data_IF_644668541523
#
_entry.id   IF_644668541523
#
_cell.length_a   1.000
_cell.length_b   1.000
_cell.length_c   1.000
_cell.angle_alpha   90.00
_cell.angle_beta   90.00
_cell.angle_gamma   90.00
#
_symmetry.space_group_name_H-M   'P 1'
#
loop_
_entity.id
_entity.type
_entity.pdbx_description
1 polymer ?
#
# COMPACT_ATOMS: atom_id res chain seq x y z
N UNK A 1 22.24 -24.20 -8.02
CA UNK A 1 21.52 -25.65 -7.59
C UNK A 1 20.74 -26.00 -6.64
N UNK A 2 20.54 -25.23 -5.27
CA UNK A 2 19.66 -25.30 -4.36
C UNK A 2 18.27 -24.58 -4.74
N UNK A 3 17.95 -23.49 -5.62
CA UNK A 3 16.75 -23.73 -6.28
C UNK A 3 16.06 -25.12 -7.24
N UNK A 4 16.88 -25.51 -7.95
CA UNK A 4 16.84 -27.06 -8.47
C UNK A 4 16.04 -27.75 -7.78
N UNK A 5 17.04 -27.85 -6.26
CA UNK A 5 16.34 -29.11 -5.35
C UNK A 5 14.81 -28.62 -4.73
N UNK A 6 15.29 -27.25 -4.39
CA UNK A 6 13.26 -26.70 -3.77
C UNK A 6 12.29 -26.99 -4.62
N UNK A 7 12.41 -26.67 -6.40
CA UNK A 7 11.38 -27.20 -7.12
C UNK A 7 11.31 -28.30 -6.87
N UNK A 8 12.18 -29.31 -7.15
CA UNK A 8 12.09 -30.63 -7.46
C UNK A 8 11.00 -31.32 -5.91
N UNK A 9 11.28 -30.84 -4.59
CA UNK A 9 10.83 -30.91 -3.30
C UNK A 9 9.45 -30.22 -3.56
N UNK A 10 9.10 -29.04 -3.85
CA UNK A 10 7.64 -28.96 -4.16
C UNK A 10 7.07 -29.43 -4.87
N UNK A 11 7.26 -30.23 -6.47
CA UNK A 11 6.61 -31.38 -7.05
C UNK A 11 6.05 -32.26 -6.70
N UNK A 12 7.25 -32.83 -5.74
CA UNK A 12 7.06 -33.91 -5.45
C UNK A 12 5.86 -33.71 -4.28
N UNK A 13 6.11 -33.10 -3.06
CA UNK A 13 4.76 -32.60 -2.15
C UNK A 13 3.41 -32.31 -2.94
N UNK A 14 3.37 -31.50 -4.19
CA UNK A 14 1.96 -30.93 -4.51
C UNK A 14 1.38 -32.60 -5.50
N UNK A 15 2.33 -33.64 -5.67
CA UNK A 15 2.09 -34.84 -6.30
C UNK A 15 1.55 -35.74 -5.25
N UNK A 16 2.05 -35.66 -4.23
CA UNK A 16 1.61 -36.77 -2.94
C UNK A 16 0.80 -36.24 -2.45
N UNK A 17 0.23 -34.61 -2.21
CA UNK A 17 -0.95 -34.07 -1.62
C UNK A 17 -2.01 -34.25 -2.34
N UNK A 18 -1.86 -34.26 -4.21
CA UNK A 18 -2.63 -34.59 -4.91
C UNK A 18 -2.84 -35.96 -4.88
N UNK A 19 -2.45 -36.84 -4.81
CA UNK A 19 -2.36 -38.41 -4.66
C UNK A 19 -3.16 -38.78 -3.58
N UNK A 20 -2.85 -38.27 -2.65
CA UNK A 20 -3.58 -38.42 -1.30
C UNK A 20 -5.00 -38.16 -1.00
N UNK A 21 -5.50 -36.38 -1.53
CA UNK A 21 -6.71 -36.64 -1.98
C UNK A 21 -7.58 -37.29 -2.87
N UNK A 22 -7.15 -37.38 -4.46
CA UNK A 22 -7.50 -38.11 -4.94
C UNK A 22 -7.72 -39.80 -4.43
N UNK A 23 -7.45 -40.08 -3.53
CA UNK A 23 -7.39 -41.66 -2.82
C UNK A 23 -8.97 -41.15 -1.75
N UNK A 24 -8.29 -40.13 -1.36
CA UNK A 24 -9.57 -39.58 -0.02
C UNK A 24 -10.57 -39.58 -0.96
N UNK A 25 -11.09 -38.49 -1.77
CA UNK A 25 -11.74 -38.45 -2.83
C UNK A 25 -13.23 -39.28 -3.27
N UNK A 26 -12.31 -40.58 -3.90
CA UNK A 26 -12.68 -42.08 -4.49
C UNK A 26 -12.79 -42.85 -2.97
N UNK A 27 -12.76 -42.72 -1.86
CA UNK A 27 -12.86 -43.29 -0.73
C UNK A 27 -13.90 -42.68 0.31
N UNK A 28 -14.39 -41.48 -0.21
CA UNK A 28 -15.77 -41.13 0.44
C UNK A 28 -16.43 -39.92 0.23
N UNK A 29 -17.53 -40.93 -0.62
CA UNK A 29 -18.92 -40.26 -1.45
C UNK A 29 -19.98 -39.48 -0.47
N UNK A 30 -19.00 -38.92 0.38
CA UNK A 30 -19.79 -37.74 1.02
C UNK A 30 -19.07 -36.46 1.72
N UNK A 31 -19.47 -35.13 1.27
CA UNK A 31 -19.58 -34.01 1.84
C UNK A 31 -18.91 -33.31 1.28
N UNK A 32 -18.96 -31.63 0.79
CA UNK A 32 -18.75 -31.01 0.26
C UNK A 32 -17.83 -29.88 0.82
N UNK A 33 -17.63 -30.20 2.37
CA UNK A 33 -16.88 -29.09 2.92
C UNK A 33 -15.29 -29.86 3.11
N UNK A 34 -14.79 -31.20 2.76
CA UNK A 34 -13.48 -31.18 2.58
C UNK A 34 -13.19 -31.20 1.81
N UNK A 35 -13.46 -30.41 0.60
CA UNK A 35 -12.91 -30.03 -0.50
C UNK A 35 -12.32 -28.55 -0.58
N UNK A 36 -12.72 -28.05 0.29
CA UNK A 36 -13.05 -26.30 0.07
C UNK A 36 -11.35 -26.62 1.07
N UNK A 37 -11.62 -27.54 2.39
CA UNK A 37 -10.36 -27.32 3.47
C UNK A 37 -9.36 -28.24 3.00
N UNK A 38 -9.22 -28.88 1.51
CA UNK A 38 -8.04 -29.42 0.95
C UNK A 38 -7.51 -28.57 -0.29
N UNK A 39 -8.30 -27.54 -0.64
CA UNK A 39 -7.90 -26.62 -1.73
C UNK A 39 -7.07 -25.12 -0.94
N UNK A 40 -7.90 -25.00 0.06
CA UNK A 40 -7.21 -23.63 0.87
C UNK A 40 -6.33 -24.11 1.61
N UNK A 41 -6.10 -25.45 2.23
CA UNK A 41 -4.63 -26.29 2.43
C UNK A 41 -3.00 -26.47 1.36
N UNK A 42 -3.79 -26.61 -0.08
CA UNK A 42 -2.79 -26.45 -1.15
C UNK A 42 -2.31 -24.55 -1.88
N UNK A 43 -3.43 -23.67 -1.32
CA UNK A 43 -3.10 -22.51 -1.64
C UNK A 43 -2.33 -21.59 -0.73
N UNK A 44 -2.18 -22.11 0.44
CA UNK A 44 -0.85 -21.66 1.42
C UNK A 44 0.09 -22.20 1.26
N UNK A 45 0.29 -23.74 0.87
CA UNK A 45 1.76 -24.26 0.52
C UNK A 45 2.00 -23.09 -0.59
N UNK A 46 1.22 -23.30 -1.63
CA UNK A 46 1.97 -22.33 -2.87
C UNK A 46 2.49 -20.93 -2.47
N UNK A 47 1.78 -20.03 -1.75
CA UNK A 47 1.97 -19.14 -0.96
C UNK A 47 3.47 -18.86 -0.39
N UNK A 48 3.59 -19.57 0.66
CA UNK A 48 4.62 -20.25 1.32
C UNK A 48 6.17 -20.15 0.39
N UNK A 49 5.71 -21.17 -0.91
CA UNK A 49 6.97 -21.05 -1.31
C UNK A 49 7.17 -19.99 -2.84
N UNK A 50 6.20 -19.14 -2.73
CA UNK A 50 6.79 -18.49 -3.65
C UNK A 50 7.21 -17.00 -2.67
N UNK A 51 6.42 -16.91 -1.55
CA UNK A 51 7.59 -16.20 -0.60
C UNK A 51 8.94 -16.34 -0.16
N UNK A 52 9.14 -17.77 0.25
CA UNK A 52 10.35 -17.92 0.29
C UNK A 52 11.29 -17.81 -0.95
N UNK A 53 10.81 -18.00 -2.16
CA UNK A 53 11.61 -18.11 -3.72
C UNK A 53 11.67 -16.54 -3.61
N UNK A 54 10.64 -15.74 -3.64
CA UNK A 54 10.32 -14.52 -3.55
C UNK A 54 11.75 -13.47 -3.09
N UNK A 55 11.40 -13.65 -1.62
CA UNK A 55 12.46 -13.16 -0.94
C UNK A 55 14.39 -13.79 -1.24
N UNK A 56 14.60 -14.66 -1.43
CA UNK A 56 16.05 -15.07 -1.81
C UNK A 56 16.25 -15.04 -3.11
N UNK A 57 15.34 -14.22 -4.47
CA UNK A 57 15.72 -13.63 -4.89
C UNK A 57 15.90 -12.63 -5.49
N UNK A 58 15.06 -11.61 -4.67
CA UNK A 58 15.32 -10.53 -4.18
C UNK A 58 16.34 -9.26 -3.51
N UNK A 59 16.66 -10.33 -2.42
CA UNK A 59 17.98 -10.36 -1.32
C UNK A 59 19.05 -11.54 -1.80
N UNK A 60 19.61 -11.46 -2.41
CA UNK A 60 21.50 -12.17 -2.47
C UNK A 60 21.89 -12.06 -0.93
N UNK A 61 21.36 -12.83 0.04
CA UNK A 61 21.95 -12.84 0.92
C UNK A 61 23.53 -13.47 0.85
N UNK A 62 24.32 -12.50 1.03
CA UNK A 62 26.03 -12.39 1.29
C UNK A 62 25.76 -13.47 2.67
N UNK A 63 25.90 -14.45 2.77
CA UNK A 63 26.54 -14.94 4.45
C UNK A 63 26.72 -14.17 5.18
N UNK A 64 27.08 -14.30 6.29
CA UNK A 64 27.91 -13.85 7.55
C UNK A 64 27.01 -14.36 8.39
N UNK A 65 26.95 -15.55 9.12
CA UNK A 65 26.65 -16.10 10.73
C UNK A 65 25.80 -15.61 11.93
N UNK A 66 24.79 -16.80 11.83
CA UNK A 66 25.01 -16.79 13.22
C UNK A 66 24.12 -16.22 14.55
N UNK A 67 22.84 -16.25 14.62
CA UNK A 67 22.45 -16.33 16.15
C UNK A 67 21.51 -15.12 16.19
N UNK A 68 20.32 -15.16 16.65
CA UNK A 68 19.06 -14.94 17.89
C UNK A 68 19.11 -13.66 18.23
N UNK A 69 17.45 -13.56 17.71
CA UNK A 69 16.80 -12.54 18.25
C UNK A 69 17.27 -11.92 19.46
N UNK A 70 17.20 -10.33 19.50
CA UNK A 70 15.59 -9.70 20.67
C UNK A 70 15.81 -7.92 19.99
N UNK A 71 14.99 -7.82 19.97
CA UNK A 71 14.00 -6.53 20.07
C UNK A 71 14.83 -5.39 20.45
N UNK A 72 15.04 -4.61 19.97
CA UNK A 72 15.22 -2.88 20.08
C UNK A 72 15.22 -1.91 19.27
N UNK A 73 14.42 -0.97 19.33
CA UNK A 73 14.26 0.38 18.85
C UNK A 73 14.67 1.13 18.73
N UNK A 74 14.86 1.89 17.79
CA UNK A 74 15.82 3.26 17.94
C UNK A 74 17.57 3.38 17.88
N UNK A 75 18.01 3.74 16.54
CA UNK A 75 18.60 5.03 16.31
C UNK A 75 19.38 5.28 15.88
N UNK A 76 19.13 6.60 14.62
CA UNK A 76 19.74 7.39 13.63
C UNK A 76 20.84 6.70 13.13
N UNK A 77 20.64 6.50 11.61
CA UNK A 77 21.39 6.88 10.60
C UNK A 77 21.34 7.93 9.34
N UNK A 78 22.08 9.11 10.31
CA UNK A 78 22.36 10.36 9.58
C UNK A 78 23.03 9.24 7.85
N UNK A 79 22.37 9.32 6.77
CA UNK A 79 22.70 9.00 5.68
C UNK A 79 22.82 10.96 5.03
N UNK A 80 23.66 11.60 4.86
CA UNK A 80 24.25 12.66 4.08
C UNK A 80 23.68 12.12 2.88
N UNK A 81 22.12 12.81 2.16
CA UNK A 81 21.09 12.79 1.39
C UNK A 81 20.84 14.32 0.79
N UNK A 82 21.12 14.43 -0.01
CA UNK A 82 21.33 15.99 -0.51
C UNK A 82 19.45 16.54 0.32
N UNK A 83 19.69 17.76 0.47
CA UNK A 83 18.29 17.95 1.19
C UNK A 83 17.51 18.15 0.02
N UNK A 84 16.45 17.29 0.14
CA UNK A 84 15.35 17.42 -1.09
C UNK A 84 14.40 18.28 -0.65
N UNK A 85 14.05 19.15 -1.35
CA UNK A 85 13.58 20.44 -1.07
C UNK A 85 12.30 20.25 -0.44
N UNK A 86 11.83 19.91 0.84
CA UNK A 86 10.06 19.58 1.15
C UNK A 86 9.61 20.75 0.55
N UNK A 87 8.65 20.51 0.48
CA UNK A 87 7.87 22.07 -0.12
C UNK A 87 6.09 21.47 0.56
N UNK A 88 5.78 22.35 1.98
CA UNK A 88 4.61 22.66 2.94
C UNK A 88 3.54 22.96 2.08
N UNK A 89 2.47 22.20 1.85
CA UNK A 89 1.09 22.97 1.75
C UNK A 89 0.41 22.66 2.57
N UNK A 90 -0.64 23.76 2.69
CA UNK A 90 -1.98 23.54 3.42
C UNK A 90 -2.91 23.66 2.58
N UNK A 91 -4.46 23.00 2.72
CA UNK A 91 -5.75 22.80 1.78
C UNK A 91 -6.84 23.69 2.55
N UNK A 92 -7.30 24.59 1.76
CA UNK A 92 -8.51 25.04 2.56
C UNK A 92 -9.33 24.63 2.01
N UNK A 93 -9.63 24.29 0.78
CA UNK A 93 -11.18 23.39 0.25
C UNK A 93 -10.70 22.05 -0.39
N UNK A 94 -11.83 21.50 -0.73
CA UNK A 94 -12.52 20.77 -1.29
C UNK A 94 -13.54 20.30 -1.58
N UNK A 95 -13.47 19.47 -2.88
CA UNK A 95 -14.45 18.82 -3.93
C UNK A 95 -14.38 17.00 -3.76
N UNK A 96 -15.33 16.60 -3.50
CA UNK A 96 -15.14 15.03 -3.05
C UNK A 96 -16.45 14.51 -3.96
N UNK A 97 -16.23 13.31 -4.81
CA UNK A 97 -16.90 12.06 -5.48
C UNK A 97 -16.57 11.08 -4.69
N UNK A 98 -17.91 10.43 -4.74
CA UNK A 98 -17.74 9.16 -3.97
C UNK A 98 -18.61 8.35 -4.34
N UNK A 99 -18.49 7.25 -4.76
CA UNK A 99 -19.36 6.37 -5.60
C UNK A 99 -19.70 5.18 -4.31
N UNK A 100 -21.36 5.35 -4.20
CA UNK A 100 -22.35 4.79 -2.91
C UNK A 100 -23.22 3.59 -3.86
N UNK A 101 -23.25 2.37 -3.16
CA UNK A 101 -24.78 2.06 -3.34
C UNK A 101 -26.21 2.61 -3.32
N UNK A 102 -25.76 3.59 -2.96
CA UNK A 102 -27.17 4.63 -2.88
C UNK A 102 -26.90 5.73 -4.16
N UNK A 103 -26.13 5.64 -5.09
CA UNK A 103 -25.19 6.60 -6.40
C UNK A 103 -24.08 6.93 -5.74
N UNK A 104 -23.89 8.48 -6.61
CA UNK A 104 -23.37 9.07 -6.55
C UNK A 104 -23.43 10.21 -5.29
N UNK A 105 -22.81 10.70 -4.57
CA UNK A 105 -22.56 11.39 -3.53
C UNK A 105 -21.39 12.50 -4.10
N UNK A 106 -21.77 13.72 -4.05
CA UNK A 106 -20.77 14.50 -4.20
C UNK A 106 -21.19 15.66 -2.71
N UNK A 107 -19.67 16.46 -2.25
CA UNK A 107 -19.55 16.91 -0.85
C UNK A 107 -18.44 18.24 -1.69
N UNK A 108 -18.64 19.58 -1.24
CA UNK A 108 -17.83 20.79 -1.64
C UNK A 108 -18.14 20.90 0.04
N UNK A 109 -16.58 22.04 0.26
CA UNK A 109 -16.82 22.52 1.69
C UNK A 109 -15.01 23.11 1.85
N UNK A 110 -14.93 23.86 2.89
CA UNK A 110 -13.51 24.13 3.55
C UNK A 110 -12.98 23.26 5.25
N UNK A 111 -11.99 23.00 4.87
CA UNK A 111 -11.75 22.34 5.94
C UNK A 111 -11.61 22.93 7.07
N UNK A 112 -11.41 24.52 6.96
CA UNK A 112 -11.28 25.59 7.88
C UNK A 112 -12.36 26.34 8.19
N UNK A 113 -13.68 26.46 8.86
CA UNK A 113 -14.61 27.24 9.41
C UNK A 113 -14.23 27.02 10.68
N UNK A 114 -13.96 28.20 11.08
CA UNK A 114 -14.06 28.80 12.42
C UNK A 114 -12.70 28.45 13.63
N UNK A 115 -13.19 28.24 14.82
CA UNK A 115 -11.54 28.99 15.77
C UNK A 115 -11.08 27.58 16.35
N UNK A 116 -11.85 26.15 15.54
CA UNK A 116 -11.21 24.64 15.85
C UNK A 116 -10.80 24.41 14.54
N UNK A 117 -9.48 24.60 14.05
CA UNK A 117 -9.11 24.41 12.84
C UNK A 117 -8.65 23.02 12.22
N UNK A 118 -9.67 22.28 11.45
CA UNK A 118 -9.12 20.86 10.44
C UNK A 118 -8.27 21.49 9.84
N UNK A 119 -7.38 21.05 9.77
CA UNK A 119 -6.05 20.82 8.83
C UNK A 119 -5.41 19.60 7.79
N UNK A 120 -5.59 19.94 6.65
CA UNK A 120 -5.01 19.24 5.93
C UNK A 120 -3.29 20.06 4.88
N UNK A 121 -2.86 18.96 5.02
CA UNK A 121 -1.61 19.09 4.57
C UNK A 121 -0.63 17.98 3.83
N UNK A 122 0.08 18.62 2.88
CA UNK A 122 0.69 17.81 2.36
C UNK A 122 1.72 18.81 2.36
N UNK A 123 3.48 17.64 2.55
CA UNK A 123 4.64 17.76 2.28
C UNK A 123 4.93 17.00 1.10
N UNK A 124 5.38 17.13 0.46
CA UNK A 124 5.95 16.90 -1.21
C UNK A 124 7.21 17.25 -1.65
N UNK A 125 8.21 16.05 -1.34
CA UNK A 125 9.43 15.91 -2.05
C UNK A 125 9.49 15.36 -3.73
N UNK A 126 10.42 15.31 -4.56
CA UNK A 126 10.89 14.50 -5.00
C UNK A 126 10.29 12.68 -5.37
N UNK A 127 10.76 12.22 -4.28
CA UNK A 127 9.99 10.86 -4.47
C UNK A 127 9.34 10.35 -3.35
N UNK A 128 8.41 11.23 -2.83
CA UNK A 128 7.52 11.53 -1.45
C UNK A 128 6.59 12.24 -1.13
N UNK A 129 5.43 12.16 -1.10
CA UNK A 129 4.23 12.26 -0.52
C UNK A 129 3.80 12.03 0.69
N UNK A 130 3.85 13.45 1.90
CA UNK A 130 3.03 12.78 3.03
C UNK A 130 1.90 13.83 3.29
N UNK A 131 1.07 13.16 3.49
CA UNK A 131 -0.30 14.02 3.83
C UNK A 131 -0.46 14.26 5.24
N UNK A 132 -0.97 14.96 5.44
CA UNK A 132 -1.33 15.06 7.36
C UNK A 132 -2.43 16.01 7.68
N UNK A 133 -3.50 15.20 8.20
CA UNK A 133 -4.90 15.61 8.43
C UNK A 133 -5.03 15.86 9.89
N UNK A 134 -4.70 16.94 10.34
CA UNK A 134 -5.06 17.45 11.86
C UNK A 134 -6.71 17.78 12.05
N UNK A 135 -7.18 17.02 12.87
CA UNK A 135 -8.90 17.19 13.26
C UNK A 135 -8.88 17.57 14.60
N UNK A 136 -9.03 18.57 15.33
CA UNK A 136 -9.19 18.77 16.85
C UNK A 136 -10.10 17.47 17.70
N UNK A 137 -9.74 17.35 18.63
CA UNK A 137 -9.97 16.47 19.37
C UNK A 137 -10.16 15.00 18.91
N UNK A 138 -9.46 14.49 17.94
CA UNK A 138 -9.41 13.03 17.34
C UNK A 138 -7.52 13.21 17.19
N UNK A 139 -7.37 11.80 16.92
CA UNK A 139 -6.29 11.43 16.26
C UNK A 139 -5.72 11.80 14.90
N UNK A 140 -4.68 12.45 14.93
CA UNK A 140 -4.09 12.77 13.84
C UNK A 140 -3.88 11.36 12.65
N UNK A 141 -4.31 12.11 11.51
CA UNK A 141 -3.88 10.76 10.61
C UNK A 141 -2.72 11.43 9.74
N UNK A 142 -1.78 10.26 9.32
CA UNK A 142 -0.81 10.87 8.39
C UNK A 142 -0.22 9.33 6.80
N UNK A 143 -0.50 10.25 6.41
CA UNK A 143 0.32 9.08 5.08
C UNK A 143 1.03 9.12 4.33
N UNK A 144 1.43 8.88 3.27
CA UNK A 144 2.69 8.61 2.86
C UNK A 144 2.52 8.16 1.20
N UNK A 145 2.94 8.53 0.15
CA UNK A 145 2.95 8.06 -1.20
C UNK A 145 4.28 8.18 -1.67
N UNK A 146 4.32 7.24 -2.59
CA UNK A 146 6.32 6.96 -3.55
C UNK A 146 5.58 7.47 -4.45
N UNK A 147 6.91 8.46 -5.28
CA UNK A 147 6.70 8.99 -6.56
C UNK A 147 6.46 8.15 -7.06
N UNK A 148 5.67 7.39 -8.75
CA UNK A 148 5.80 6.78 -9.82
C UNK A 148 5.86 7.42 -10.95
N UNK A 149 5.23 8.23 -11.49
CA UNK A 149 5.45 8.72 -12.79
C UNK A 149 4.61 10.02 -13.25
N UNK A 150 5.42 10.65 -14.21
CA UNK A 150 4.21 11.78 -14.83
C UNK A 150 3.22 11.41 -15.58
N UNK A 151 1.82 11.83 -15.00
CA UNK A 151 0.55 11.58 -15.49
C UNK A 151 0.47 12.12 -17.28
N UNK A 152 -0.29 11.86 -18.23
CA UNK A 152 -0.63 12.79 -19.27
C UNK A 152 -0.97 13.66 -19.07
N UNK A 153 -1.53 14.70 -18.35
CA UNK A 153 -1.98 15.53 -18.19
C UNK A 153 -0.55 16.38 -17.43
N UNK A 154 0.51 15.80 -17.42
CA UNK A 154 1.93 16.89 -16.93
C UNK A 154 1.69 16.76 -15.20
N UNK A 155 0.81 16.19 -14.71
CA UNK A 155 1.04 16.16 -13.10
C UNK A 155 1.78 14.89 -12.75
N UNK A 156 2.26 15.32 -11.00
CA UNK A 156 2.95 14.48 -10.61
C UNK A 156 2.41 13.04 -9.73
N UNK A 157 2.18 11.85 -10.38
CA UNK A 157 1.84 10.69 -9.81
C UNK A 157 2.18 10.29 -8.49
N UNK A 158 1.97 10.64 -7.73
CA UNK A 158 2.10 9.51 -6.04
C UNK A 158 1.04 8.57 -5.67
N UNK A 159 1.75 7.19 -4.78
CA UNK A 159 1.02 6.10 -4.87
C UNK A 159 1.40 5.54 -3.74
N UNK A 160 0.21 4.85 -2.93
CA UNK A 160 -0.07 4.60 -2.04
C UNK A 160 -0.52 2.93 -1.96
N UNK A 161 -0.68 1.82 -1.45
CA UNK A 161 -1.48 0.59 -1.48
C UNK A 161 -2.96 1.17 -1.51
N UNK A 162 -3.59 2.02 -1.32
CA UNK A 162 -5.21 2.49 -1.08
C UNK A 162 -5.50 4.13 -1.98
N UNK A 163 -4.24 4.73 -2.07
CA UNK A 163 -4.75 5.73 -2.68
C UNK A 163 -3.91 6.29 -3.91
N UNK A 164 -4.16 7.26 -5.10
CA UNK A 164 -3.51 7.39 -6.44
C UNK A 164 -3.14 8.97 -6.16
N UNK A 165 -2.00 9.82 -5.87
CA UNK A 165 -2.37 11.35 -5.85
C UNK A 165 -2.01 11.90 -6.98
N UNK A 166 -2.60 12.63 -7.57
CA UNK A 166 -1.97 13.59 -9.02
C UNK A 166 -1.88 15.21 -8.53
N UNK A 167 -0.41 15.42 -8.53
CA UNK A 167 -0.25 16.69 -8.29
C UNK A 167 -0.10 17.92 -9.65
N UNK A 168 -0.57 18.49 -9.42
CA UNK A 168 -0.50 20.18 -10.84
C UNK A 168 -0.01 20.94 -9.96
N UNK A 169 0.69 21.62 -10.62
CA UNK A 169 1.44 23.14 -10.16
C UNK A 169 0.20 24.03 -10.91
N UNK A 170 -0.79 24.94 -10.01
CA UNK A 170 -1.17 25.87 -10.23
C UNK A 170 -0.23 27.16 -10.59
N UNK A 171 0.81 27.35 -9.61
CA UNK A 171 0.97 28.69 -9.60
C UNK A 171 2.13 28.08 -8.98
N UNK A 172 3.17 29.11 -8.11
CA UNK A 172 4.53 29.16 -7.48
C UNK A 172 4.18 28.60 -6.29
N UNK A 173 3.27 28.86 -5.82
CA UNK A 173 2.86 28.93 -4.28
C UNK A 173 1.17 27.63 -3.90
N UNK A 174 0.59 27.28 -5.17
CA UNK A 174 -0.49 26.94 -5.23
C UNK A 174 -0.46 25.57 -6.22
N UNK A 175 -1.16 24.29 -5.48
CA UNK A 175 -0.98 22.96 -6.10
C UNK A 175 -3.03 22.54 -5.95
N UNK A 176 -2.71 21.98 -7.33
CA UNK A 176 -4.04 21.48 -7.27
C UNK A 176 -3.65 19.59 -6.83
N UNK A 177 -4.55 18.88 -5.92
CA UNK A 177 -4.40 17.58 -5.85
C UNK A 177 -5.45 16.92 -5.96
N UNK A 178 -5.60 16.06 -6.54
CA UNK A 178 -6.37 14.81 -7.01
C UNK A 178 -5.76 13.94 -6.70
N UNK A 179 -7.18 13.29 -5.33
CA UNK A 179 -6.38 12.00 -4.57
C UNK A 179 -7.49 11.09 -4.95
N UNK A 180 -7.60 9.80 -5.48
CA UNK A 180 -8.09 9.11 -6.09
C UNK A 180 -7.85 7.67 -4.81
N UNK A 181 -8.77 7.22 -3.93
CA UNK A 181 -8.94 6.53 -2.77
C UNK A 181 -9.64 5.43 -3.62
N UNK A 182 -8.81 4.35 -3.42
CA UNK A 182 -9.72 2.87 -4.14
C UNK A 182 -10.33 2.36 -2.84
N UNK A 183 -10.39 2.14 -1.71
CA UNK A 183 -10.88 1.99 -0.49
C UNK A 183 -12.23 1.96 -0.40
N UNK A 184 -12.50 3.74 -0.95
CA UNK A 184 -13.92 4.23 -0.58
C UNK A 184 -14.23 4.19 -1.94
N UNK A 185 -13.59 3.95 -3.14
CA UNK A 185 -13.95 4.15 -4.39
C UNK A 185 -14.56 6.01 -4.34
N UNK A 186 -13.61 6.40 -4.15
CA UNK A 186 -13.64 8.11 -3.96
C UNK A 186 -12.46 8.81 -4.60
N UNK A 187 -13.02 9.83 -4.83
CA UNK A 187 -12.30 11.08 -5.94
C UNK A 187 -12.12 12.56 -4.96
N UNK A 188 -11.02 12.82 -4.37
CA UNK A 188 -10.97 13.97 -3.86
C UNK A 188 -10.73 15.13 -4.62
N UNK A 189 -10.76 16.20 -4.96
CA UNK A 189 -9.66 17.12 -5.31
C UNK A 189 -10.07 18.34 -4.91
N UNK A 190 -8.21 18.75 -4.47
CA UNK A 190 -8.26 20.10 -3.39
C UNK A 190 -7.22 21.10 -3.97
N UNK A 191 -7.61 22.49 -3.81
CA UNK A 191 -6.47 23.20 -3.83
C UNK A 191 -5.50 24.21 -2.74
N UNK A 192 -4.11 23.96 -2.57
CA UNK A 192 -3.57 23.78 -1.53
C UNK A 192 -2.57 24.87 -1.67
N UNK A 193 -2.03 25.63 -0.47
CA UNK A 193 -1.35 26.83 -0.64
C UNK A 193 -0.14 26.42 0.37
N UNK A 194 1.07 27.47 -0.43
CA UNK A 194 2.05 27.27 1.08
C UNK A 194 2.44 28.05 2.28
#
# INVERSE_FOLDING_TARGET
MIALIVFVICVAIAVFCYKRVAKRCRDQQKGKLKTVLTASLASVVVFIVTLVVGVVAFFPSNKADGNTSTTKQASSEQTTAEKTRAEKYTCDKFHSVMQTQQGTKIRDGYYSDGDVKTTLTYTITDDLLVNALFIPNITDSTDSAKFNNIAADGSRKYGSSSTNYFVSKMNDSTIKVVAVNFDFNSTITQTCTK
#
